data_IF_270245414883
#
_entry.id   IF_270245414883
#
_cell.length_a   1.000
_cell.length_b   1.000
_cell.length_c   1.000
_cell.angle_alpha   90.00
_cell.angle_beta   90.00
_cell.angle_gamma   90.00
#
_symmetry.space_group_name_H-M   'P 1'
#
loop_
_entity.id
_entity.type
_entity.pdbx_description
1 polymer ?
#
# COMPACT_ATOMS: atom_id res chain seq x y z
N UNK A 1 11.57 -21.22 -3.60
CA UNK A 1 11.52 -20.72 -2.12
C UNK A 1 10.76 -19.76 -1.32
N UNK A 2 9.64 -19.87 -0.63
CA UNK A 2 8.84 -18.91 -0.56
C UNK A 2 9.20 -17.39 -1.14
N UNK A 3 10.05 -16.97 -0.68
CA UNK A 3 10.63 -15.54 -1.02
C UNK A 3 10.50 -15.44 -2.65
N UNK A 4 10.77 -16.34 -3.17
CA UNK A 4 10.60 -16.07 -4.80
C UNK A 4 9.65 -16.43 -5.41
N UNK A 5 8.27 -17.20 -4.10
CA UNK A 5 7.16 -17.15 -5.20
C UNK A 5 6.20 -15.68 -4.86
N UNK A 6 6.56 -14.85 -3.57
CA UNK A 6 6.08 -13.71 -3.26
C UNK A 6 6.52 -13.00 -4.81
N UNK A 7 8.17 -13.14 -4.83
CA UNK A 7 8.49 -11.53 -5.30
C UNK A 7 8.71 -12.18 -6.95
N UNK A 8 7.61 -13.00 -7.01
CA UNK A 8 7.49 -13.59 -8.74
C UNK A 8 7.59 -12.47 -10.21
N UNK A 9 6.58 -11.70 -9.73
CA UNK A 9 6.72 -10.29 -10.62
C UNK A 9 7.97 -9.64 -10.57
N UNK A 10 9.44 -9.79 -9.91
CA UNK A 10 10.73 -9.02 -10.01
C UNK A 10 10.52 -8.42 -10.38
N UNK A 11 9.21 -7.07 -10.06
CA UNK A 11 8.99 -5.93 -9.82
C UNK A 11 9.58 -5.02 -8.84
N UNK A 12 10.74 -4.00 -8.65
CA UNK A 12 11.27 -3.37 -8.13
C UNK A 12 11.33 -1.74 -8.46
N UNK A 13 11.73 -1.13 -7.00
CA UNK A 13 11.82 0.32 -7.33
C UNK A 13 13.52 0.70 -7.85
N UNK A 14 14.41 -0.70 -8.27
CA UNK A 14 15.19 -0.32 -9.10
C UNK A 14 15.00 -0.46 -10.49
N UNK A 15 13.50 -1.08 -10.43
CA UNK A 15 13.50 -1.78 -12.27
C UNK A 15 13.08 -2.84 -12.10
N UNK A 16 12.24 -3.49 -13.46
CA UNK A 16 11.87 -4.95 -13.95
C UNK A 16 12.79 -5.64 -13.87
N UNK A 17 12.85 -6.91 -12.99
CA UNK A 17 14.01 -8.01 -13.13
C UNK A 17 15.15 -7.73 -12.59
N UNK A 18 15.22 -6.18 -11.50
CA UNK A 18 16.62 -5.59 -11.06
C UNK A 18 16.50 -6.17 -9.55
N UNK A 19 16.84 -7.55 -9.33
CA UNK A 19 17.11 -7.88 -8.09
C UNK A 19 18.06 -7.62 -7.34
N UNK A 20 17.97 -7.70 -5.87
CA UNK A 20 18.89 -7.66 -4.88
C UNK A 20 20.16 -6.33 -4.68
N UNK A 21 19.31 -5.37 -4.97
CA UNK A 21 20.13 -4.25 -5.80
C UNK A 21 19.69 -2.95 -3.84
N UNK A 22 20.89 -2.30 -3.26
CA UNK A 22 20.11 -1.65 -2.47
C UNK A 22 18.72 -0.77 -2.68
N UNK A 23 18.23 0.16 -2.61
CA UNK A 23 17.14 1.26 -2.83
C UNK A 23 16.66 2.16 -2.20
N UNK A 24 16.74 3.41 -2.66
CA UNK A 24 16.33 4.38 -1.73
C UNK A 24 14.99 4.63 -2.15
N UNK A 25 13.89 4.88 -1.40
CA UNK A 25 12.73 4.77 -1.60
C UNK A 25 11.86 6.10 -1.39
N UNK A 26 11.29 7.25 -2.12
CA UNK A 26 10.64 7.90 -1.22
C UNK A 26 8.99 7.87 -0.79
N UNK A 27 8.44 8.16 0.28
CA UNK A 27 6.97 7.72 0.93
C UNK A 27 6.41 9.12 1.11
N UNK A 28 5.41 9.70 1.08
CA UNK A 28 4.42 10.60 1.55
C UNK A 28 2.81 10.19 1.86
N UNK A 29 2.10 11.19 2.71
CA UNK A 29 0.74 10.89 3.37
C UNK A 29 0.18 12.72 2.55
N UNK A 30 -0.46 12.24 1.47
CA UNK A 30 -0.73 12.97 0.35
C UNK A 30 -2.51 13.69 1.29
N UNK A 31 -2.86 15.18 1.63
CA UNK A 31 -3.78 15.39 1.33
C UNK A 31 -4.73 14.66 0.17
N UNK A 32 -5.26 14.13 -0.09
CA UNK A 32 -6.51 13.38 -1.37
C UNK A 32 -7.28 14.04 -2.00
N UNK A 33 -7.04 15.58 -2.75
CA UNK A 33 -8.55 15.95 -3.06
C UNK A 33 -9.12 15.53 -4.27
N UNK A 34 -10.51 15.99 -4.51
CA UNK A 34 -11.44 15.23 -5.55
C UNK A 34 -12.51 14.04 -5.19
N UNK A 35 -13.09 13.57 -6.32
CA UNK A 35 -14.08 13.02 -6.30
C UNK A 35 -14.13 11.87 -6.16
N UNK A 36 -12.69 11.53 -6.79
CA UNK A 36 -12.62 9.99 -6.93
C UNK A 36 -10.50 9.53 -6.94
N UNK A 37 -10.56 8.59 -6.73
CA UNK A 37 -8.70 8.12 -7.02
C UNK A 37 -9.16 7.64 -8.23
N UNK A 38 -7.68 7.20 -9.03
CA UNK A 38 -7.52 6.88 -9.70
C UNK A 38 -7.91 5.74 -10.61
N UNK A 39 -8.15 4.50 -9.38
CA UNK A 39 -9.23 3.62 -9.53
C UNK A 39 -10.78 3.68 -9.75
N UNK A 40 -11.44 4.67 -9.86
CA UNK A 40 -12.29 5.33 -9.90
C UNK A 40 -13.39 4.80 -8.13
N UNK A 41 -12.59 4.61 -7.13
CA UNK A 41 -13.44 5.02 -5.69
C UNK A 41 -12.87 6.06 -5.61
N UNK A 42 -14.41 6.52 -4.49
CA UNK A 42 -15.16 7.78 -4.02
C UNK A 42 -14.81 8.20 -3.00
N UNK A 43 -14.09 9.49 -2.94
CA UNK A 43 -13.70 10.62 -1.73
C UNK A 43 -12.77 9.75 -1.46
N UNK A 44 -11.62 9.50 -1.78
CA UNK A 44 -9.88 9.95 -1.20
C UNK A 44 -9.98 10.57 0.16
N UNK A 45 -9.36 10.56 0.89
CA UNK A 45 -9.00 11.13 1.89
C UNK A 45 -7.18 10.85 2.38
N UNK A 46 -6.56 11.97 3.41
CA UNK A 46 -5.16 11.74 3.63
C UNK A 46 -5.06 10.68 4.95
N UNK A 47 -4.70 10.01 5.39
CA UNK A 47 -4.10 9.10 6.69
C UNK A 47 -4.14 10.26 7.96
N UNK A 48 -5.04 9.40 8.84
CA UNK A 48 -4.53 10.13 10.00
C UNK A 48 -2.96 9.80 10.66
N UNK A 49 -3.46 11.07 12.20
CA UNK A 49 -2.20 10.76 11.98
C UNK A 49 -1.30 9.09 13.00
N UNK A 50 -2.51 8.59 13.76
CA UNK A 50 -2.13 7.05 14.10
C UNK A 50 -1.71 6.34 13.09
N UNK A 51 -2.60 6.34 11.52
CA UNK A 51 -1.70 5.57 10.40
C UNK A 51 -0.73 5.84 9.99
N UNK A 52 -0.62 7.20 10.18
CA UNK A 52 1.01 7.96 9.50
C UNK A 52 2.17 7.17 10.54
N UNK A 53 1.86 7.10 11.93
CA UNK A 53 3.13 7.07 12.95
C UNK A 53 2.70 5.22 12.61
N UNK A 54 1.80 4.64 12.05
CA UNK A 54 2.04 3.11 11.61
C UNK A 54 2.56 2.70 10.97
N UNK A 55 2.37 3.55 10.22
CA UNK A 55 3.36 3.62 8.23
C UNK A 55 4.66 3.44 8.52
N UNK A 56 5.05 4.65 8.85
CA UNK A 56 6.20 4.91 9.62
C UNK A 56 7.49 3.45 10.17
N UNK A 57 6.60 3.02 11.39
CA UNK A 57 7.24 2.05 11.36
C UNK A 57 6.73 0.85 11.10
N UNK A 58 6.36 0.55 9.83
CA UNK A 58 5.90 -0.38 9.35
C UNK A 58 7.25 -0.41 8.21
N UNK A 59 7.61 1.03 7.27
CA UNK A 59 8.51 0.96 6.66
C UNK A 59 9.98 1.26 7.24
N UNK A 60 10.11 1.24 8.94
CA UNK A 60 10.95 1.08 9.27
C UNK A 60 11.39 -0.91 9.49
N UNK A 61 10.43 -1.49 10.35
CA UNK A 61 10.48 -2.54 9.82
C UNK A 61 10.80 -3.69 8.77
N UNK A 62 10.37 -3.13 7.55
CA UNK A 62 10.80 -3.63 6.53
C UNK A 62 12.22 -3.04 5.81
N UNK A 63 13.09 -1.72 6.12
CA UNK A 63 14.10 -1.44 6.50
C UNK A 63 14.96 -2.41 7.60
N UNK A 64 14.71 -2.73 8.63
CA UNK A 64 15.48 -3.12 9.16
C UNK A 64 15.80 -5.02 8.72
N UNK A 65 15.03 -5.31 7.45
CA UNK A 65 15.61 -6.60 7.27
C UNK A 65 15.69 -6.52 5.80
N UNK A 66 15.54 -5.74 4.85
CA UNK A 66 15.86 -5.15 3.46
C UNK A 66 16.93 -4.17 3.53
N UNK A 67 17.85 -4.05 2.55
CA UNK A 67 18.88 -3.34 2.13
C UNK A 67 17.64 -1.71 1.41
N UNK A 68 16.43 -1.13 1.99
CA UNK A 68 16.06 -0.05 1.18
C UNK A 68 15.80 0.94 2.63
N UNK A 69 16.22 2.38 1.97
CA UNK A 69 15.88 3.27 2.89
C UNK A 69 15.10 4.50 2.64
N UNK A 70 13.66 4.44 3.19
CA UNK A 70 12.71 5.17 3.16
C UNK A 70 12.90 6.53 3.52
N UNK A 71 12.80 7.75 2.87
CA UNK A 71 12.47 8.77 3.07
C UNK A 71 11.07 9.70 2.94
N UNK A 72 10.57 10.23 4.05
CA UNK A 72 9.08 10.83 4.06
C UNK A 72 9.41 12.12 3.44
N UNK A 73 8.87 12.34 2.20
CA UNK A 73 9.03 13.70 1.98
C UNK A 73 7.58 14.06 2.33
N UNK A 74 7.75 15.53 2.91
CA UNK A 74 7.04 16.43 2.77
C UNK A 74 6.07 16.64 1.84
N UNK A 75 4.53 16.29 1.53
CA UNK A 75 3.66 16.63 0.98
C UNK A 75 3.22 17.86 1.18
N UNK A 76 3.42 19.39 0.40
CA UNK A 76 3.36 20.45 1.29
C UNK A 76 1.88 20.51 1.63
N UNK A 77 1.80 20.88 3.02
CA UNK A 77 1.10 22.31 3.42
C UNK A 77 1.62 23.40 3.02
N UNK A 78 1.64 23.33 1.67
CA UNK A 78 2.13 24.41 0.26
C UNK A 78 0.98 25.26 -0.41
N UNK A 79 0.14 26.38 -0.15
CA UNK A 79 -1.28 26.70 -0.48
C UNK A 79 -1.00 26.35 -2.24
N UNK A 80 -1.93 25.35 -2.68
CA UNK A 80 -2.16 25.14 -3.88
C UNK A 80 -1.38 24.57 -4.72
N UNK A 81 -0.57 23.40 -3.70
CA UNK A 81 -0.08 22.14 -3.97
C UNK A 81 -1.06 20.88 -4.15
N UNK A 82 -1.69 20.33 -5.03
CA UNK A 82 -2.59 19.49 -5.65
C UNK A 82 -2.27 17.62 -4.37
N UNK A 83 -2.47 17.00 -4.86
CA UNK A 83 -1.88 15.25 -4.85
C UNK A 83 -1.27 15.09 -5.94
N UNK A 84 -1.77 15.74 -7.03
CA UNK A 84 -1.44 15.19 -8.75
C UNK A 84 0.18 16.16 -8.63
N UNK A 85 0.96 16.81 -8.03
CA UNK A 85 1.94 17.41 -8.11
C UNK A 85 2.92 16.80 -7.23
N UNK A 86 2.48 15.79 -6.24
CA UNK A 86 3.52 15.15 -5.50
C UNK A 86 3.75 13.60 -6.21
N UNK A 87 5.26 12.94 -6.27
CA UNK A 87 5.33 11.37 -6.98
C UNK A 87 7.24 11.76 -6.17
N UNK A 88 6.22 10.84 -4.98
CA UNK A 88 6.98 9.94 -4.22
C UNK A 88 6.58 8.32 -4.58
N UNK A 89 7.60 7.79 -4.34
CA UNK A 89 7.66 5.96 -4.78
C UNK A 89 6.56 5.15 -4.15
N UNK A 90 5.54 5.77 -2.88
CA UNK A 90 5.01 5.04 -2.34
C UNK A 90 4.25 6.54 -1.73
N UNK A 91 2.90 5.97 -2.18
CA UNK A 91 1.21 7.28 -0.88
C UNK A 91 0.34 6.14 -0.62
N UNK A 92 0.07 6.69 0.68
CA UNK A 92 -0.40 6.00 1.19
C UNK A 92 -2.16 7.00 1.35
N UNK A 93 -3.23 6.45 1.21
CA UNK A 93 -4.86 7.10 1.03
C UNK A 93 -5.74 6.53 2.20
N UNK A 94 -6.59 6.76 2.30
CA UNK A 94 -8.25 6.19 2.97
C UNK A 94 -9.23 6.32 1.83
N UNK A 95 -10.28 5.95 1.71
CA UNK A 95 -10.82 5.76 0.39
C UNK A 95 -12.72 5.86 1.84
N UNK A 96 -13.06 6.65 1.53
CA UNK A 96 -14.74 6.53 2.43
C UNK A 96 -15.74 5.48 1.43
N UNK A 97 -16.04 4.06 2.29
CA UNK A 97 -16.49 3.12 1.86
C UNK A 97 -17.01 2.36 3.13
N UNK A 98 -18.42 2.75 3.29
CA UNK A 98 -19.92 2.81 3.88
C UNK A 98 -19.84 1.61 4.38
N UNK A 99 -19.79 0.65 3.20
CA UNK A 99 -20.40 -0.24 2.77
C UNK A 99 -19.55 -1.63 2.86
N UNK A 100 -18.14 -1.29 3.22
CA UNK A 100 -17.08 -2.56 3.52
C UNK A 100 -17.39 -3.25 1.73
N UNK A 101 -16.57 -2.59 0.79
CA UNK A 101 -16.86 -3.22 -0.26
C UNK A 101 -15.11 -3.62 -0.57
N UNK A 102 -13.97 -3.39 0.22
CA UNK A 102 -13.04 -4.01 -0.19
C UNK A 102 -12.26 -3.61 1.65
N UNK A 103 -11.13 -4.29 1.81
CA UNK A 103 -10.07 -3.58 2.72
C UNK A 103 -9.14 -2.75 2.59
N UNK A 104 -7.97 -2.91 1.74
CA UNK A 104 -7.53 -2.51 1.32
C UNK A 104 -6.92 -2.73 0.28
N UNK A 105 -5.72 -2.04 -0.73
CA UNK A 105 -5.06 -2.68 -1.61
C UNK A 105 -4.15 -1.91 -2.57
N UNK A 106 -2.80 -2.43 -2.65
CA UNK A 106 -1.53 -1.54 -3.64
C UNK A 106 -0.98 -1.86 -4.71
N UNK A 107 -0.66 -0.84 -5.27
CA UNK A 107 -0.05 -1.48 -6.64
C UNK A 107 1.64 -1.47 -6.66
N UNK A 108 2.10 -2.49 -6.98
CA UNK A 108 3.47 -3.16 -7.11
C UNK A 108 4.46 -1.94 -7.91
N UNK A 109 5.85 -1.29 -7.51
CA UNK A 109 6.45 -0.82 -8.48
C UNK A 109 6.22 -1.27 -9.93
N UNK A 110 6.58 -0.33 -10.91
CA UNK A 110 6.50 -0.33 -12.42
C UNK A 110 5.08 -0.62 -12.46
N UNK A 111 4.07 0.12 -12.54
CA UNK A 111 2.51 -0.24 -12.16
C UNK A 111 1.93 0.66 -13.04
N UNK A 112 1.36 0.31 -14.87
CA UNK A 112 1.33 1.52 -15.29
C UNK A 112 0.01 1.59 -15.98
N UNK A 113 -1.35 1.94 -15.64
CA UNK A 113 -2.50 1.99 -16.04
C UNK A 113 -3.02 3.13 -16.56
N UNK A 114 -4.06 3.48 -17.73
CA UNK A 114 -4.60 4.52 -18.32
C UNK A 114 -4.21 5.69 -18.40
N UNK A 115 -2.48 5.45 -18.56
CA UNK A 115 -1.49 6.50 -19.08
C UNK A 115 -1.06 7.18 -18.01
N UNK A 116 -1.08 6.79 -16.84
CA UNK A 116 -0.83 7.25 -15.59
C UNK A 116 0.25 5.99 -15.07
N UNK A 117 1.17 6.87 -14.33
CA UNK A 117 2.01 5.87 -13.16
C UNK A 117 1.26 6.01 -11.98
N UNK A 118 0.90 4.72 -11.68
CA UNK A 118 -0.19 3.98 -10.09
C UNK A 118 1.16 3.59 -9.16
N UNK A 119 2.25 3.17 -9.49
CA UNK A 119 3.05 2.32 -9.00
C UNK A 119 3.22 2.90 -7.52
N UNK A 120 3.05 2.33 -6.11
CA UNK A 120 3.44 2.63 -5.11
C UNK A 120 2.49 3.08 -4.08
N UNK A 121 0.57 3.00 -5.07
CA UNK A 121 -0.21 3.58 -3.87
C UNK A 121 -0.77 2.74 -3.48
N UNK A 122 -1.04 2.65 -2.10
CA UNK A 122 -1.85 2.22 -1.17
C UNK A 122 -2.60 2.74 -0.56
N UNK A 123 -4.29 1.82 -0.70
CA UNK A 123 -5.49 2.41 -0.44
C UNK A 123 -6.34 1.74 0.76
N UNK A 124 -6.68 2.74 2.19
CA UNK A 124 -7.50 1.73 2.80
C UNK A 124 -8.81 2.21 2.83
N UNK A 125 -9.58 0.86 2.83
CA UNK A 125 -11.22 1.24 3.66
C UNK A 125 -11.18 1.98 5.01
N UNK A 126 -12.60 2.63 5.25
CA UNK A 126 -12.22 3.58 6.53
C UNK A 126 -13.53 2.93 6.73
N UNK A 127 -13.82 1.74 6.59
CA UNK A 127 -15.20 1.20 7.10
C UNK A 127 -14.78 0.41 8.54
N UNK A 128 -15.73 0.85 8.92
CA UNK A 128 -15.64 0.61 10.63
C UNK A 128 -15.17 -1.14 11.06
N UNK A 129 -15.50 -1.67 10.29
CA UNK A 129 -15.35 -3.15 10.85
C UNK A 129 -13.99 -3.53 10.45
N UNK A 130 -13.27 -2.71 9.30
CA UNK A 130 -11.73 -2.47 8.52
C UNK A 130 -10.54 -2.67 9.48
N UNK A 131 -11.06 -1.77 10.59
CA UNK A 131 -9.99 -1.16 11.40
C UNK A 131 -8.91 -0.69 10.67
N UNK A 132 -8.64 0.03 9.79
CA UNK A 132 -7.76 0.60 9.34
C UNK A 132 -7.33 1.89 9.40
N UNK A 133 -8.42 2.72 10.41
CA UNK A 133 -8.16 4.08 10.91
C UNK A 133 -8.04 4.56 11.90
N UNK A 134 -7.88 2.66 12.94
CA UNK A 134 -7.39 2.92 14.42
C UNK A 134 -6.45 1.74 14.24
N UNK A 135 -5.27 2.06 14.04
CA UNK A 135 -4.12 0.88 13.81
C UNK A 135 -3.31 0.89 15.11
N UNK A 136 -3.40 -0.08 15.86
CA UNK A 136 -2.78 -0.71 17.00
C UNK A 136 -1.41 -1.70 17.19
N UNK A 137 -0.52 -1.78 17.85
CA UNK A 137 0.22 -2.98 18.01
C UNK A 137 -0.59 -4.20 17.98
N UNK A 138 -0.31 -4.92 17.23
CA UNK A 138 -1.10 -6.49 17.19
C UNK A 138 -2.30 -6.62 16.50
N UNK A 139 -3.09 -5.00 15.83
CA UNK A 139 -4.16 -5.79 15.85
C UNK A 139 -4.19 -5.80 14.28
N UNK A 140 -5.47 -5.59 13.31
CA UNK A 140 -5.55 -6.13 11.89
C UNK A 140 -4.91 -5.16 11.30
N UNK A 141 -6.03 -3.81 11.74
CA UNK A 141 -5.23 -2.70 10.82
C UNK A 141 -3.64 -2.22 11.13
N UNK A 142 -3.15 -2.51 11.85
CA UNK A 142 -1.18 -2.35 11.91
C UNK A 142 -1.10 -3.84 10.65
N UNK A 143 -1.44 -4.76 11.03
CA UNK A 143 -0.92 -5.48 10.19
C UNK A 143 -1.59 -5.67 8.33
N UNK A 144 -2.61 -4.86 8.15
CA UNK A 144 -2.83 -4.06 6.42
C UNK A 144 -2.21 -3.42 6.09
N UNK A 145 -1.20 -2.12 7.15
CA UNK A 145 -0.33 -1.21 6.76
C UNK A 145 0.62 -2.43 6.30
N UNK A 146 1.18 -2.75 7.23
CA UNK A 146 2.27 -3.63 6.60
C UNK A 146 2.38 -4.66 4.89
N UNK A 147 1.11 -5.43 5.28
CA UNK A 147 0.88 -5.83 3.74
C UNK A 147 0.89 -5.50 2.87
N UNK A 148 0.21 -4.08 3.04
CA UNK A 148 -0.28 -3.26 1.41
C UNK A 148 1.30 -2.29 1.32
N UNK A 149 2.26 -2.24 2.24
CA UNK A 149 4.04 -2.01 2.14
C UNK A 149 4.37 -2.94 1.54
N UNK A 150 4.67 -4.19 1.88
CA UNK A 150 4.95 -5.01 1.03
C UNK A 150 4.47 -5.08 -0.73
N UNK A 151 3.39 -5.45 -0.76
CA UNK A 151 3.29 -5.00 -2.42
C UNK A 151 3.99 -3.44 -2.80
N UNK A 152 3.78 -2.57 -2.39
CA UNK A 152 4.55 -1.42 -3.12
C UNK A 152 5.85 -1.48 -2.66
N UNK A 153 6.19 -2.72 -2.13
CA UNK A 153 7.86 -2.82 -2.21
C UNK A 153 8.10 -4.62 -3.51
N UNK A 154 7.25 -4.76 -4.22
CA UNK A 154 7.09 -6.20 -5.50
C UNK A 154 7.02 -7.37 -4.55
N UNK A 155 6.13 -7.28 -3.39
CA UNK A 155 5.70 -8.85 -2.84
C UNK A 155 4.40 -9.00 -3.73
N UNK A 156 4.04 -10.41 -3.79
CA UNK A 156 2.75 -10.74 -4.08
C UNK A 156 2.27 -11.22 -3.45
N UNK A 157 1.08 -11.27 -3.03
CA UNK A 157 0.17 -12.89 -2.36
C UNK A 157 1.10 -13.87 -2.53
N UNK A 158 0.87 -14.81 -1.39
CA UNK A 158 1.50 -15.92 -1.85
C UNK A 158 0.95 -16.93 -2.53
N UNK A 159 -0.51 -16.49 -2.65
CA UNK A 159 -1.34 -17.27 -3.82
C UNK A 159 -2.07 -16.34 -5.12
N UNK A 160 -2.25 -17.06 -6.15
CA UNK A 160 -3.04 -16.59 -7.20
C UNK A 160 -4.44 -15.97 -6.62
N UNK A 161 -4.55 -14.96 -5.72
CA UNK A 161 -5.84 -14.31 -5.35
C UNK A 161 -6.08 -12.87 -4.89
N UNK A 162 -7.13 -11.96 -5.35
CA UNK A 162 -7.09 -10.98 -5.00
C UNK A 162 -8.67 -10.88 -3.96
N UNK A 163 -8.52 -10.34 -3.03
CA UNK A 163 -9.70 -9.98 -2.15
C UNK A 163 -10.90 -9.66 -3.03
N UNK A 164 -12.29 -10.15 -2.68
CA UNK A 164 -13.24 -10.07 -3.23
C UNK A 164 -13.68 -10.75 -4.79
N UNK A 165 -12.25 -11.57 -5.38
CA UNK A 165 -12.57 -12.13 -6.36
C UNK A 165 -12.95 -13.52 -6.61
N UNK A 166 -13.19 -14.24 -5.57
CA UNK A 166 -13.46 -15.64 -4.81
C UNK A 166 -13.55 -15.70 -3.53
N UNK A 167 -14.77 -16.35 -2.95
CA UNK A 167 -14.98 -16.17 -1.27
C UNK A 167 -13.47 -17.15 -1.26
N UNK A 168 -11.91 -16.59 0.12
CA UNK A 168 -11.44 -17.25 0.36
C UNK A 168 -11.79 -18.30 1.19
N UNK A 169 -12.05 -19.23 0.76
CA UNK A 169 -11.71 -20.28 1.54
C UNK A 169 -10.88 -20.66 2.02
N UNK A 170 -10.40 -21.38 3.13
CA UNK A 170 -8.82 -21.75 3.73
C UNK A 170 -8.35 -22.46 2.68
N UNK A 171 -8.36 -22.57 1.55
CA UNK A 171 -8.28 -24.36 0.85
C UNK A 171 -7.32 -23.35 -0.53
N UNK A 172 -7.16 -21.89 -0.42
CA UNK A 172 -6.75 -21.37 -2.06
C UNK A 172 -5.77 -20.41 -1.23
N UNK A 173 -6.03 -20.00 -0.25
CA UNK A 173 -4.83 -19.51 0.59
C UNK A 173 -2.97 -19.99 1.23
N UNK A 174 -2.26 -19.71 0.57
CA UNK A 174 -0.86 -20.29 1.04
C UNK A 174 -1.07 -19.83 2.68
N UNK A 175 -1.22 -18.85 2.98
CA UNK A 175 -1.04 -17.83 4.81
C UNK A 175 -2.80 -17.58 4.73
N UNK A 176 -2.97 -17.43 5.55
CA UNK A 176 -4.11 -17.06 6.12
C UNK A 176 -3.89 -15.54 6.44
N UNK A 177 -2.84 -14.81 6.46
CA UNK A 177 -2.82 -13.64 6.56
C UNK A 177 -3.52 -12.25 5.43
N UNK A 178 -4.01 -13.16 4.50
CA UNK A 178 -3.97 -11.99 3.16
C UNK A 178 -5.62 -12.71 2.74
N UNK A 179 -6.35 -13.20 3.23
CA UNK A 179 -7.90 -13.57 3.33
C UNK A 179 -8.69 -13.14 4.26
N UNK A 180 -8.91 -12.56 4.63
CA UNK A 180 -10.08 -11.90 5.66
C UNK A 180 -10.34 -10.38 5.10
#
# INVERSE_FOLDING_TARGET
>A
TAGKHIAREDSTWNGKYVIGQPAEVTYSFPKWEGKFNQFGNKNPYEFNELQKEHARKSLDAWSDIANIKFTEVAVGNVDGMKASDVKTDITFGNIYDPNGTFQAYATLPNTYAYGKDLSGQAWFSDYYYAGNTTPELGNYGRLTIIHEIGHTLGLMHPGDYNAGQNVPGYLKSDYAEDSR
#
